data_IF_460325369894
#
_entry.id   IF_460325369894
#
_cell.length_a   1.000
_cell.length_b   1.000
_cell.length_c   1.000
_cell.angle_alpha   90.00
_cell.angle_beta   90.00
_cell.angle_gamma   90.00
#
_symmetry.space_group_name_H-M   'P 1'
#
loop_
_entity.id
_entity.type
_entity.pdbx_description
1 polymer ?
#
# COMPACT_ATOMS: atom_id res chain seq x y z
N UNK A 1 64.53 -43.64 -6.46
CA UNK A 1 64.72 -43.87 -7.88
C UNK A 1 63.69 -44.35 -8.38
N UNK A 2 63.30 -43.44 -9.60
CA UNK A 2 62.24 -43.53 -10.46
C UNK A 2 60.87 -42.35 -10.45
N UNK A 3 61.26 -41.29 -10.94
CA UNK A 3 60.95 -40.63 -12.75
C UNK A 3 59.66 -40.83 -12.88
N UNK A 4 59.04 -39.43 -13.76
CA UNK A 4 57.84 -39.36 -14.80
C UNK A 4 56.26 -39.63 -14.56
N UNK A 5 55.67 -39.00 -15.00
CA UNK A 5 55.29 -37.91 -15.58
C UNK A 5 54.01 -36.69 -15.35
N UNK A 6 54.09 -35.80 -16.17
CA UNK A 6 53.00 -35.05 -16.17
C UNK A 6 51.75 -35.10 -17.22
N UNK A 7 50.44 -34.11 -16.85
CA UNK A 7 49.51 -33.50 -17.41
C UNK A 7 48.23 -33.64 -17.08
N UNK A 8 46.74 -32.72 -17.15
CA UNK A 8 46.95 -31.55 -18.06
C UNK A 8 45.81 -31.41 -17.39
N UNK A 9 45.29 -29.97 -17.44
CA UNK A 9 43.97 -29.40 -18.04
C UNK A 9 42.78 -29.15 -16.79
N UNK A 10 41.66 -28.32 -16.51
CA UNK A 10 41.41 -26.87 -17.25
C UNK A 10 39.79 -26.85 -17.00
N UNK A 11 39.97 -25.56 -15.92
CA UNK A 11 37.96 -25.22 -16.40
C UNK A 11 36.95 -24.99 -14.82
N UNK A 12 36.96 -23.79 -13.99
CA UNK A 12 36.33 -22.64 -14.13
C UNK A 12 34.99 -23.52 -13.51
N UNK A 13 34.49 -23.20 -12.48
CA UNK A 13 32.87 -23.45 -12.13
C UNK A 13 32.97 -21.86 -11.42
N UNK A 14 31.69 -21.08 -12.10
CA UNK A 14 31.21 -19.61 -12.11
C UNK A 14 30.84 -19.42 -10.80
N UNK A 15 30.83 -18.30 -9.83
CA UNK A 15 30.22 -18.11 -8.79
C UNK A 15 28.52 -17.21 -9.72
N UNK A 16 27.71 -18.45 -9.00
CA UNK A 16 26.06 -17.63 -9.23
C UNK A 16 25.98 -16.69 -8.12
N UNK A 17 26.59 -15.61 -8.07
CA UNK A 17 25.42 -14.79 -7.37
C UNK A 17 23.94 -14.52 -7.82
N UNK A 18 23.41 -15.51 -7.22
CA UNK A 18 21.46 -15.45 -7.24
C UNK A 18 21.20 -13.88 -7.43
N UNK A 19 21.54 -12.91 -8.38
CA UNK A 19 20.56 -11.83 -8.34
C UNK A 19 19.19 -12.18 -8.30
N UNK A 20 18.23 -12.59 -7.43
CA UNK A 20 16.95 -11.92 -7.55
C UNK A 20 16.69 -10.60 -8.28
N UNK A 21 16.66 -10.80 -9.59
CA UNK A 21 15.39 -9.21 -10.06
C UNK A 21 14.09 -9.73 -9.35
N UNK A 22 14.18 -8.21 -8.57
CA UNK A 22 12.74 -8.08 -7.87
C UNK A 22 12.45 -7.34 -9.36
N UNK A 23 11.60 -7.91 -10.29
CA UNK A 23 10.72 -7.21 -10.95
C UNK A 23 9.33 -6.59 -10.58
N UNK A 24 9.82 -5.24 -10.45
CA UNK A 24 8.89 -4.59 -9.70
C UNK A 24 8.22 -4.39 -10.81
N UNK A 25 6.83 -5.09 -11.36
CA UNK A 25 5.80 -4.74 -11.72
C UNK A 25 5.60 -3.52 -11.51
N UNK A 26 5.58 -2.59 -12.92
CA UNK A 26 4.78 -1.28 -13.23
C UNK A 26 3.86 -0.89 -12.21
N UNK A 27 3.83 0.21 -11.01
CA UNK A 27 3.09 0.63 -10.11
C UNK A 27 2.02 1.24 -11.17
N UNK A 28 0.80 0.44 -11.12
CA UNK A 28 -0.81 0.78 -11.71
C UNK A 28 -1.15 2.14 -11.05
N UNK A 29 -1.67 2.76 -11.77
CA UNK A 29 -1.98 4.48 -11.82
C UNK A 29 -2.94 4.15 -11.11
N UNK A 30 -3.65 3.35 -10.71
CA UNK A 30 -4.66 2.85 -9.41
C UNK A 30 -4.21 3.22 -8.25
N UNK A 31 -3.08 2.08 -8.04
CA UNK A 31 -2.49 2.18 -6.85
C UNK A 31 -1.79 3.19 -6.49
N UNK A 32 -1.32 3.78 -7.20
CA UNK A 32 -0.75 5.10 -7.16
C UNK A 32 -1.43 6.34 -6.42
N UNK A 33 -2.83 5.96 -6.99
CA UNK A 33 -3.64 7.30 -6.84
C UNK A 33 -4.65 6.87 -5.31
N UNK A 34 -4.54 5.49 -4.93
CA UNK A 34 -5.05 4.52 -3.66
C UNK A 34 -3.76 5.04 -2.49
N UNK A 35 -2.64 5.27 -2.87
CA UNK A 35 -1.66 5.24 -1.77
C UNK A 35 -1.38 6.59 -1.53
N UNK A 36 -1.90 7.76 -2.36
CA UNK A 36 -1.98 8.71 -2.24
C UNK A 36 -3.47 9.47 -1.51
N UNK A 37 -4.01 8.67 -1.57
CA UNK A 37 -5.08 8.87 -0.42
C UNK A 37 -4.78 7.99 0.94
N UNK A 38 -4.33 7.40 0.90
CA UNK A 38 -4.04 6.58 2.14
C UNK A 38 -3.12 8.02 3.37
N UNK A 39 -2.19 8.59 2.62
CA UNK A 39 -1.50 9.38 2.86
C UNK A 39 -2.56 10.60 3.68
N UNK A 40 -3.82 10.49 2.89
CA UNK A 40 -4.93 11.92 3.82
C UNK A 40 -5.47 10.85 4.85
N UNK A 41 -5.52 9.97 5.04
CA UNK A 41 -6.10 9.00 6.21
C UNK A 41 -6.24 9.91 7.21
N UNK A 42 -6.88 10.03 8.20
CA UNK A 42 -7.35 11.26 9.44
C UNK A 42 -6.54 10.11 10.70
N UNK A 43 -5.36 10.53 10.62
CA UNK A 43 -4.69 9.46 12.05
C UNK A 43 -4.86 10.20 13.10
N UNK A 44 -5.77 11.60 13.61
CA UNK A 44 -6.08 11.86 14.94
C UNK A 44 -7.44 11.96 14.75
N UNK A 45 -8.57 12.94 16.18
CA UNK A 45 -9.56 12.67 16.31
C UNK A 45 -9.49 14.45 15.62
N UNK A 46 -10.91 14.49 14.75
CA UNK A 46 -10.72 16.37 14.56
C UNK A 46 -11.31 17.16 16.06
N UNK A 47 -11.15 17.95 16.13
CA UNK A 47 -10.56 18.68 17.33
C UNK A 47 -10.57 17.72 19.00
N UNK A 48 -9.46 16.81 18.27
CA UNK A 48 -8.90 16.44 19.39
C UNK A 48 -10.54 15.15 20.50
N UNK A 49 -11.39 14.80 19.45
CA UNK A 49 -12.76 14.60 20.21
C UNK A 49 -12.82 13.28 19.47
N UNK A 50 -12.87 12.37 20.73
CA UNK A 50 -13.17 10.77 20.04
C UNK A 50 -14.55 10.19 20.38
N UNK A 51 -15.11 10.95 19.04
CA UNK A 51 -16.66 10.50 19.32
C UNK A 51 -16.66 9.11 18.11
N UNK A 52 -18.30 8.81 18.22
CA UNK A 52 -18.66 7.61 17.35
C UNK A 52 -18.56 7.89 16.11
N UNK A 53 -18.30 8.95 15.15
CA UNK A 53 -17.97 9.31 14.10
C UNK A 53 -16.20 9.01 13.57
N UNK A 54 -15.89 9.49 15.06
CA UNK A 54 -14.22 8.94 14.93
C UNK A 54 -14.13 7.65 14.85
N UNK A 55 -14.92 7.11 15.26
CA UNK A 55 -14.60 5.45 15.81
C UNK A 55 -14.86 4.64 14.47
N UNK A 56 -16.26 5.05 14.28
CA UNK A 56 -16.55 4.77 12.53
C UNK A 56 -15.67 4.64 11.57
N UNK A 57 -14.97 6.01 11.25
CA UNK A 57 -14.16 6.40 10.33
C UNK A 57 -13.31 5.32 10.41
N UNK A 58 -12.77 5.19 11.65
CA UNK A 58 -11.70 4.12 11.88
C UNK A 58 -11.95 3.16 11.40
N UNK A 59 -13.20 2.60 11.81
CA UNK A 59 -13.94 1.40 11.16
C UNK A 59 -13.72 0.92 10.15
N UNK A 60 -14.16 2.04 9.01
CA UNK A 60 -14.24 1.47 7.99
C UNK A 60 -13.01 1.57 7.08
N UNK A 61 -12.23 2.33 7.34
CA UNK A 61 -10.58 2.43 7.00
C UNK A 61 -9.80 1.29 7.05
N UNK A 62 -10.44 0.29 8.55
CA UNK A 62 -9.94 -0.97 8.22
C UNK A 62 -10.66 -1.88 7.64
N UNK A 63 -12.17 -1.67 7.63
CA UNK A 63 -12.72 -2.42 6.93
C UNK A 63 -12.13 -2.48 5.18
N UNK A 64 -12.12 -1.43 4.66
CA UNK A 64 -11.70 -1.42 3.16
C UNK A 64 -10.01 -1.40 3.08
N UNK A 65 -9.17 -1.13 4.05
CA UNK A 65 -8.04 -2.05 3.73
C UNK A 65 -7.82 -3.25 3.49
N UNK A 66 -9.17 -4.18 4.36
CA UNK A 66 -9.02 -5.58 4.86
C UNK A 66 -9.86 -6.21 3.12
N UNK A 67 -11.01 -5.30 2.76
CA UNK A 67 -11.64 -5.58 1.77
C UNK A 67 -10.74 -5.66 0.46
N UNK A 68 -9.47 -4.76 0.58
CA UNK A 68 -8.78 -4.59 -0.90
C UNK A 68 -7.50 -5.60 -0.73
N UNK A 69 -7.20 -6.32 0.38
CA UNK A 69 -6.63 -7.29 0.41
C UNK A 69 -7.13 -8.57 0.23
N UNK A 70 -8.34 -8.87 0.30
CA UNK A 70 -9.66 -9.67 -0.39
C UNK A 70 -9.28 -9.76 -1.73
N UNK A 71 -9.98 -8.73 -1.97
CA UNK A 71 -10.22 -8.84 -3.74
C UNK A 71 -8.66 -8.58 -4.30
N UNK A 72 -7.77 -8.24 -4.04
CA UNK A 72 -6.18 -8.31 -4.09
C UNK A 72 -5.80 -9.97 -4.51
N UNK A 73 -6.37 -10.44 -3.17
CA UNK A 73 -6.11 -11.99 -3.31
C UNK A 73 -6.79 -12.78 -4.25
N UNK A 74 -8.02 -12.59 -4.82
CA UNK A 74 -9.34 -12.97 -5.41
C UNK A 74 -9.01 -12.63 -6.80
N UNK A 75 -8.15 -11.72 -7.14
CA UNK A 75 -8.17 -11.20 -8.59
C UNK A 75 -7.49 -11.83 -9.09
N UNK A 76 -8.00 -12.10 -10.80
CA UNK A 76 -7.77 -13.26 -11.43
C UNK A 76 -7.08 -12.30 -13.33
N UNK A 77 -6.75 -11.50 -12.88
CA UNK A 77 -6.55 -10.36 -14.30
C UNK A 77 -6.30 -9.33 -13.77
N UNK A 78 -5.37 -8.29 -14.82
CA UNK A 78 -5.20 -6.91 -14.62
C UNK A 78 -6.60 -5.90 -14.37
N UNK A 79 -7.69 -6.13 -14.69
CA UNK A 79 -8.49 -5.23 -14.91
C UNK A 79 -9.11 -5.57 -13.46
N UNK A 80 -8.98 -6.77 -12.35
CA UNK A 80 -9.91 -7.53 -11.10
C UNK A 80 -8.76 -6.05 -10.22
N UNK A 81 -7.42 -6.29 -10.46
CA UNK A 81 -6.64 -5.70 -9.75
C UNK A 81 -7.02 -3.70 -9.87
N UNK A 82 -6.90 -3.82 -11.27
CA UNK A 82 -7.40 -2.27 -11.14
C UNK A 82 -8.85 -1.34 -10.54
N UNK A 83 -9.70 -2.47 -11.00
CA UNK A 83 -10.91 -1.93 -10.40
C UNK A 83 -10.85 -2.06 -8.79
N UNK A 84 -9.99 -3.05 -8.18
CA UNK A 84 -10.02 -2.98 -6.66
C UNK A 84 -9.24 -2.00 -6.25
N UNK A 85 -8.55 -1.40 -6.77
CA UNK A 85 -7.50 -0.07 -6.36
C UNK A 85 -8.35 0.95 -6.54
N UNK A 86 -9.50 1.08 -7.98
CA UNK A 86 -9.73 1.99 -7.74
C UNK A 86 -10.85 2.18 -6.72
N UNK A 87 -11.95 1.31 -6.96
CA UNK A 87 -12.61 1.21 -5.80
C UNK A 87 -12.57 1.53 -4.19
N UNK A 88 -11.18 0.72 -3.70
CA UNK A 88 -10.42 0.94 -2.74
C UNK A 88 -9.73 3.13 -2.59
N UNK A 89 -9.61 3.20 -3.87
CA UNK A 89 -9.17 4.84 -3.90
C UNK A 89 -11.05 5.33 -3.31
N UNK A 90 -11.59 5.05 -4.14
CA UNK A 90 -13.11 6.26 -3.64
C UNK A 90 -13.84 5.78 -2.45
N UNK A 91 -13.58 4.54 -1.77
CA UNK A 91 -13.60 4.02 -0.11
C UNK A 91 -13.08 5.01 0.64
N UNK A 92 -11.74 5.41 0.34
CA UNK A 92 -11.04 6.00 1.53
C UNK A 92 -11.33 7.54 1.23
N UNK A 93 -12.03 8.23 -0.11
CA UNK A 93 -12.19 9.47 -0.49
C UNK A 93 -13.36 9.62 0.49
N UNK A 94 -14.51 8.64 0.24
CA UNK A 94 -15.56 9.03 0.79
C UNK A 94 -15.83 9.16 1.79
N UNK A 95 -15.01 7.88 2.92
CA UNK A 95 -15.23 8.20 3.93
C UNK A 95 -14.65 8.92 4.96
N UNK A 96 -13.27 10.08 4.26
CA UNK A 96 -12.73 10.72 4.72
C UNK A 96 -13.58 11.83 4.59
N UNK A 97 -14.64 12.03 3.84
CA UNK A 97 -15.48 13.16 3.21
C UNK A 97 -16.61 13.11 4.57
N UNK A 98 -16.88 11.45 4.62
CA UNK A 98 -18.22 11.50 5.50
C UNK A 98 -17.83 12.00 6.61
N UNK A 99 -16.78 11.10 7.44
CA UNK A 99 -16.21 12.07 8.67
C UNK A 99 -16.08 13.69 8.99
N UNK A 100 -15.46 13.82 7.82
CA UNK A 100 -15.15 15.91 7.89
C UNK A 100 -16.30 16.18 7.83
N UNK A 101 -17.35 15.83 7.31
CA UNK A 101 -18.75 16.42 7.15
C UNK A 101 -19.44 16.52 8.28
N UNK A 102 -19.24 15.01 8.91
CA UNK A 102 -20.59 14.75 10.23
C UNK A 102 -19.34 15.81 11.26
N UNK A 103 -18.44 15.93 11.22
CA UNK A 103 -17.62 16.59 12.44
C UNK A 103 -17.54 18.24 11.81
N UNK A 104 -17.85 18.74 10.89
CA UNK A 104 -18.45 19.79 10.76
C UNK A 104 -19.97 20.51 10.97
N UNK A 105 -20.90 19.03 10.56
CA UNK A 105 -22.25 19.68 11.32
C UNK A 105 -22.16 19.88 12.09
N UNK A 106 -21.60 19.51 13.32
CA UNK A 106 -21.29 19.44 14.92
C UNK A 106 -20.58 20.55 15.11
N UNK A 107 -19.99 21.88 14.33
CA UNK A 107 -18.95 23.29 14.54
C UNK A 107 -18.17 22.79 14.62
N UNK A 108 -17.37 21.46 14.44
CA UNK A 108 -15.64 21.23 14.95
C UNK A 108 -15.67 21.09 13.28
N UNK A 109 -14.12 21.60 13.72
CA UNK A 109 -12.91 21.84 12.13
C UNK A 109 -12.16 20.85 12.04
N UNK A 110 -11.65 20.71 10.67
CA UNK A 110 -9.98 20.42 10.84
C UNK A 110 -9.03 21.24 10.76
N UNK A 111 -8.83 20.97 11.69
CA UNK A 111 -7.38 22.45 11.65
C UNK A 111 -6.60 21.81 10.74
N UNK A 112 -5.37 23.53 10.28
CA UNK A 112 -4.22 22.94 9.80
C UNK A 112 -2.99 23.53 10.48
N UNK A 113 -1.85 22.68 11.08
CA UNK A 113 -1.00 23.26 11.48
C UNK A 113 0.20 23.44 10.68
N UNK A 114 0.27 24.56 10.30
CA UNK A 114 1.87 25.22 9.54
C UNK A 114 2.86 25.10 10.57
N UNK A 115 3.96 24.04 10.24
CA UNK A 115 5.30 24.48 11.28
C UNK A 115 5.84 25.27 10.26
N UNK A 116 6.37 26.69 10.42
CA UNK A 116 7.72 27.46 10.50
C UNK A 116 8.65 27.55 10.65
#
# INVERSE_FOLDING_TARGET
MMKKTLAATLAVAIGTLSITANATAPLLAEEALAREEEKRIITSPIAGIENRFWFDYRGDINEAQKELASDLNRASDIEDIRDAWEEYTFELAGERRHYVKEMAERGYRMGSVTVG
#
